data_IF_857398339459
#
_entry.id   IF_857398339459
#
_cell.length_a   1.000
_cell.length_b   1.000
_cell.length_c   1.000
_cell.angle_alpha   90.00
_cell.angle_beta   90.00
_cell.angle_gamma   90.00
#
_symmetry.space_group_name_H-M   'P 1'
#
loop_
_entity.id
_entity.type
_entity.pdbx_description
1 polymer ?
#
# COMPACT_ATOMS: atom_id res chain seq x y z
N UNK A 1 -3.26 13.38 0.40
CA UNK A 1 -3.90 11.72 0.26
C UNK A 1 -2.03 11.10 0.65
N UNK A 2 -2.08 10.27 1.72
CA UNK A 2 -0.73 10.13 2.06
C UNK A 2 -0.20 9.27 1.05
N UNK A 3 0.78 9.02 0.66
CA UNK A 3 1.55 8.22 -0.38
C UNK A 3 2.34 7.36 0.02
N UNK A 4 2.61 6.38 -0.39
CA UNK A 4 4.23 4.99 -0.18
C UNK A 4 4.64 4.80 -1.39
N UNK A 5 5.21 4.16 -1.57
CA UNK A 5 6.56 3.53 -2.72
C UNK A 5 6.94 2.41 -2.10
N UNK A 6 6.37 1.28 -3.09
CA UNK A 6 6.23 -0.05 -2.79
C UNK A 6 7.38 -0.49 -3.94
N UNK A 7 8.20 -1.51 -3.63
CA UNK A 7 8.91 -1.89 -4.66
C UNK A 7 8.22 -3.57 -4.49
N UNK A 8 8.15 -4.22 -5.83
CA UNK A 8 8.09 -5.54 -6.13
C UNK A 8 7.02 -5.41 -6.93
N UNK A 9 6.30 -4.83 -7.09
CA UNK A 9 5.27 -4.80 -7.67
C UNK A 9 5.31 -4.80 -9.56
N UNK A 10 4.79 -5.85 -10.02
CA UNK A 10 5.03 -6.17 -11.46
C UNK A 10 4.03 -6.22 -12.44
N UNK A 11 2.90 -6.87 -11.90
CA UNK A 11 2.09 -7.67 -12.55
C UNK A 11 0.64 -6.61 -11.72
N UNK A 12 -0.64 -6.92 -12.65
CA UNK A 12 -1.97 -6.31 -11.75
C UNK A 12 -2.36 -7.42 -10.65
N UNK A 13 -1.74 -8.56 -10.79
CA UNK A 13 -2.12 -9.63 -9.34
C UNK A 13 -1.47 -8.61 -8.22
N UNK A 14 -0.25 -7.96 -8.41
CA UNK A 14 0.39 -7.00 -7.21
C UNK A 14 -0.42 -5.83 -7.23
N UNK A 15 -1.27 -5.19 -7.92
CA UNK A 15 -1.91 -3.98 -7.49
C UNK A 15 -3.30 -4.83 -6.82
N UNK A 16 -3.71 -5.96 -7.44
CA UNK A 16 -5.44 -6.84 -6.21
C UNK A 16 -4.90 -7.11 -5.32
N UNK A 17 -3.54 -7.24 -4.76
CA UNK A 17 -2.93 -7.84 -3.66
C UNK A 17 -2.91 -6.49 -3.02
N UNK A 18 -2.08 -5.73 -3.07
CA UNK A 18 -1.57 -4.40 -2.61
C UNK A 18 -2.93 -3.97 -2.34
N UNK A 19 -3.99 -3.50 -3.15
CA UNK A 19 -5.30 -2.68 -2.39
C UNK A 19 -5.83 -3.32 -1.34
N UNK A 20 -6.07 -4.93 -1.59
CA UNK A 20 -6.49 -5.33 -0.36
C UNK A 20 -6.03 -5.63 1.07
N UNK A 21 -4.75 -5.52 1.04
CA UNK A 21 -3.77 -5.33 1.82
C UNK A 21 -3.96 -4.26 2.87
N UNK A 22 -3.91 -3.10 2.03
CA UNK A 22 -4.23 -1.99 2.35
C UNK A 22 -5.64 -1.64 2.66
N UNK A 23 -6.74 -2.18 2.45
CA UNK A 23 -7.99 -2.01 2.42
C UNK A 23 -8.33 -2.64 3.72
N UNK A 24 -7.43 -3.49 4.65
CA UNK A 24 -7.41 -4.36 5.47
C UNK A 24 -6.99 -3.37 6.93
N UNK A 25 -6.74 -2.47 6.43
CA UNK A 25 -5.97 -1.07 7.94
C UNK A 25 -7.76 -0.08 8.05
N UNK A 26 -7.67 -0.38 9.29
CA UNK A 26 -8.35 0.34 9.39
C UNK A 26 -8.85 1.79 9.41
N UNK A 27 -9.37 2.64 8.82
CA UNK A 27 -9.72 3.92 8.49
C UNK A 27 -9.68 3.96 6.99
N UNK A 28 -8.58 3.23 6.23
CA UNK A 28 -8.22 3.19 5.26
C UNK A 28 -8.85 3.10 4.29
N UNK A 29 -9.14 4.23 3.23
CA UNK A 29 -10.17 4.37 2.19
C UNK A 29 -9.73 4.48 0.70
N UNK A 30 -10.44 4.45 -0.39
CA UNK A 30 -9.77 5.10 -2.00
C UNK A 30 -8.07 4.88 -1.66
N UNK A 31 -7.88 3.55 -2.25
CA UNK A 31 -6.66 3.09 -2.23
C UNK A 31 -6.81 3.21 -3.28
N UNK A 32 -5.44 3.57 -4.50
CA UNK A 32 -4.90 3.72 -5.78
C UNK A 32 -3.59 3.30 -5.48
N UNK A 33 -3.38 2.44 -6.81
CA UNK A 33 -1.86 1.68 -6.80
C UNK A 33 -1.71 1.83 -8.43
N UNK A 34 -0.39 2.69 -8.36
CA UNK A 34 0.18 3.05 -9.64
C UNK A 34 1.30 2.10 -9.74
N UNK A 35 1.06 1.55 -10.78
CA UNK A 35 1.90 0.45 -11.15
C UNK A 35 3.51 0.49 -11.55
N UNK A 36 3.02 1.83 -12.76
CA UNK A 36 4.23 1.97 -13.46
C UNK A 36 5.45 2.79 -12.07
N UNK A 37 4.93 3.73 -11.56
CA UNK A 37 5.53 4.22 -10.27
C UNK A 37 6.21 3.23 -9.32
N UNK A 38 5.26 2.09 -9.22
CA UNK A 38 5.50 1.49 -7.74
C UNK A 38 4.94 2.40 -6.86
N UNK A 39 3.79 3.24 -6.44
CA UNK A 39 3.33 4.04 -5.64
C UNK A 39 2.12 3.47 -5.30
N UNK A 40 1.61 3.97 -4.21
CA UNK A 40 0.39 3.71 -3.19
C UNK A 40 -0.18 5.01 -2.68
N UNK A 41 -1.69 5.40 -3.08
CA UNK A 41 -1.86 6.25 -2.75
C UNK A 41 -3.00 5.81 -2.13
N UNK A 42 -3.49 6.73 -1.06
CA UNK A 42 -4.78 6.09 -0.41
C UNK A 42 -5.12 7.20 0.74
N UNK A 43 -6.29 7.37 1.31
CA UNK A 43 -6.51 7.97 2.33
C UNK A 43 -6.97 7.46 3.68
N UNK A 44 -6.92 8.09 4.97
CA UNK A 44 -7.27 7.31 6.06
C UNK A 44 -7.79 8.16 7.12
N UNK A 45 -8.74 8.08 8.04
CA UNK A 45 -9.36 8.80 9.03
C UNK A 45 -8.42 9.56 10.19
N UNK A 46 -7.12 8.33 10.24
CA UNK A 46 -6.46 8.79 11.39
C UNK A 46 -4.80 8.02 10.70
N UNK A 47 -3.92 9.37 11.48
CA UNK A 47 -2.61 8.26 11.14
C UNK A 47 -2.01 6.84 11.53
N UNK A 48 -1.54 6.39 10.45
CA UNK A 48 -1.46 4.91 10.44
C UNK A 48 0.24 4.89 10.64
N UNK A 49 0.88 4.34 11.72
CA UNK A 49 2.71 4.30 11.82
C UNK A 49 2.90 3.29 10.53
N UNK A 50 4.23 3.69 10.42
CA UNK A 50 5.18 3.07 9.33
C UNK A 50 4.81 1.95 9.70
N UNK A 51 5.14 1.34 11.03
CA UNK A 51 5.53 0.18 11.15
C UNK A 51 3.81 -0.56 10.37
N UNK A 52 2.98 -0.45 10.59
CA UNK A 52 1.63 -1.23 10.28
C UNK A 52 2.20 -1.05 8.61
N UNK A 53 2.02 0.10 8.04
CA UNK A 53 2.15 -0.01 6.76
C UNK A 53 3.18 -0.95 6.06
N UNK A 54 4.58 -1.17 7.03
CA UNK A 54 5.24 -2.19 6.61
C UNK A 54 5.18 -4.25 6.53
N UNK A 55 4.53 -3.61 7.95
CA UNK A 55 3.80 -5.14 8.02
C UNK A 55 2.93 -5.78 6.60
N UNK A 56 2.08 -5.01 6.41
CA UNK A 56 0.96 -4.92 5.47
C UNK A 56 1.38 -5.57 4.00
N UNK A 57 2.41 -4.40 3.57
CA UNK A 57 2.80 -4.36 2.48
C UNK A 57 4.29 -6.33 2.26
N UNK A 58 4.45 -6.06 3.45
CA UNK A 58 5.24 -7.31 3.59
C UNK A 58 4.78 -8.63 3.48
N UNK A 59 3.30 -8.64 4.40
CA UNK A 59 2.49 -9.72 4.14
C UNK A 59 1.79 -9.52 2.96
N UNK A 60 1.84 -8.90 1.69
CA UNK A 60 1.58 -8.88 0.77
C UNK A 60 2.86 -9.42 0.01
N UNK A 61 4.16 -9.49 -0.02
CA UNK A 61 5.10 -9.90 -0.82
C UNK A 61 6.05 -9.09 -1.13
N UNK A 62 5.36 -7.76 -0.71
CA UNK A 62 5.81 -6.25 -1.79
C UNK A 62 7.43 -6.03 -0.26
N UNK A 63 7.95 -5.05 -0.99
CA UNK A 63 8.89 -3.91 0.29
C UNK A 63 8.44 -2.91 -0.24
N UNK A 64 8.44 -2.19 1.65
CA UNK A 64 8.24 -0.93 1.19
C UNK A 64 9.53 0.27 1.39
N UNK A 65 9.46 0.93 0.51
CA UNK A 65 11.21 1.57 0.43
C UNK A 65 10.74 2.86 0.09
N UNK A 66 10.04 3.83 0.28
CA UNK A 66 9.43 5.31 0.92
C UNK A 66 8.20 5.17 1.14
N UNK A 67 8.20 6.74 1.86
CA UNK A 67 6.65 6.87 2.32
C UNK A 67 5.93 8.75 2.05
#
# INVERSE_FOLDING_TARGET
>A
MPEITVKGMSCGHCVAAMTKAMESLPGVSQVQVDLAGGRVSYECAASIPREHLDRVVKAAGFELTGG
#
